data_IF_485245382112
#
_entry.id   IF_485245382112
#
_cell.length_a   1.000
_cell.length_b   1.000
_cell.length_c   1.000
_cell.angle_alpha   90.00
_cell.angle_beta   90.00
_cell.angle_gamma   90.00
#
_symmetry.space_group_name_H-M   'P 1'
#
loop_
_entity.id
_entity.type
_entity.pdbx_description
1 polymer ?
#
# COMPACT_ATOMS: atom_id res chain seq x y z
N UNK A 1 7.78 62.37 20.00
CA UNK A 1 8.43 61.85 18.99
C UNK A 1 9.59 61.59 19.09
N UNK A 2 10.17 60.33 18.72
CA UNK A 2 10.85 60.35 17.89
C UNK A 2 10.52 59.03 16.90
N UNK A 3 11.46 59.27 15.15
CA UNK A 3 11.31 58.51 14.15
C UNK A 3 12.46 57.35 14.29
N UNK A 4 12.07 56.48 13.36
CA UNK A 4 13.24 55.79 12.51
C UNK A 4 12.97 54.64 11.82
N UNK A 5 12.06 54.50 10.25
CA UNK A 5 12.84 53.96 9.29
C UNK A 5 12.16 52.26 9.14
N UNK A 6 11.41 51.99 8.58
CA UNK A 6 11.32 51.12 7.77
C UNK A 6 12.59 50.37 7.07
N UNK A 7 13.13 49.36 7.46
CA UNK A 7 13.97 48.41 7.01
C UNK A 7 13.36 47.31 5.58
N UNK A 8 14.16 47.52 4.56
CA UNK A 8 13.99 46.65 3.43
C UNK A 8 13.87 45.42 3.80
N UNK A 9 12.36 44.41 3.79
CA UNK A 9 12.51 43.38 3.58
C UNK A 9 13.26 42.65 2.10
N UNK A 10 14.37 42.27 2.01
CA UNK A 10 14.64 41.39 1.25
C UNK A 10 14.08 40.10 1.52
N UNK A 11 12.95 39.98 0.83
CA UNK A 11 12.59 38.42 0.73
C UNK A 11 13.49 37.51 0.76
N UNK A 12 13.82 36.71 1.47
CA UNK A 12 14.64 35.38 1.51
C UNK A 12 13.96 34.43 0.96
N UNK A 13 14.27 33.68 0.01
CA UNK A 13 13.54 32.65 -0.81
C UNK A 13 13.77 31.40 -0.04
N UNK A 14 13.15 31.43 0.92
CA UNK A 14 13.47 30.40 1.67
C UNK A 14 13.20 28.70 0.60
N UNK A 15 13.98 28.11 0.36
CA UNK A 15 13.61 27.11 -0.36
C UNK A 15 12.90 26.03 0.55
N UNK A 16 11.64 25.49 0.74
CA UNK A 16 10.80 24.99 1.61
C UNK A 16 11.53 23.36 1.78
N UNK A 17 11.63 22.99 3.30
CA UNK A 17 12.02 21.54 3.12
C UNK A 17 11.36 20.37 2.40
N UNK A 18 11.91 19.87 1.01
CA UNK A 18 11.21 19.22 -0.09
C UNK A 18 11.45 17.66 0.68
N UNK A 19 11.93 17.69 2.02
CA UNK A 19 12.21 16.15 2.27
C UNK A 19 13.08 15.01 1.58
N UNK A 20 13.90 13.96 1.86
CA UNK A 20 14.71 13.48 1.69
C UNK A 20 14.16 12.13 0.80
N UNK A 21 14.86 12.20 -0.68
CA UNK A 21 14.76 11.13 -1.45
C UNK A 21 15.44 11.97 -2.64
N UNK A 22 15.51 10.91 -3.81
CA UNK A 22 16.15 11.54 -5.30
C UNK A 22 15.23 12.24 -5.53
N UNK A 23 14.40 12.26 -6.38
CA UNK A 23 12.87 13.38 -6.78
C UNK A 23 12.87 14.52 -6.22
N UNK A 24 12.94 14.63 -4.84
CA UNK A 24 13.81 15.72 -4.23
C UNK A 24 15.07 16.46 -4.22
N UNK A 25 16.17 15.62 -4.30
CA UNK A 25 17.30 16.32 -4.52
C UNK A 25 17.17 16.97 -5.69
N UNK A 26 16.77 16.04 -6.79
CA UNK A 26 16.74 16.35 -8.28
C UNK A 26 15.35 18.05 -8.31
N UNK A 27 14.57 18.04 -7.49
CA UNK A 27 13.89 19.15 -7.66
C UNK A 27 14.21 20.51 -6.77
N UNK A 28 15.29 20.11 -5.67
CA UNK A 28 16.01 20.97 -5.43
C UNK A 28 16.97 21.70 -6.01
N UNK A 29 18.21 20.62 -6.83
CA UNK A 29 18.87 20.93 -7.93
C UNK A 29 17.59 22.20 -9.22
N UNK A 30 16.89 22.01 -9.46
CA UNK A 30 16.31 22.73 -10.30
C UNK A 30 15.95 23.86 -9.62
N UNK A 31 15.29 24.19 -8.52
CA UNK A 31 15.05 25.82 -7.94
C UNK A 31 16.55 26.28 -7.64
N UNK A 32 17.63 25.71 -7.56
CA UNK A 32 18.53 26.31 -7.18
C UNK A 32 19.18 27.12 -8.78
N UNK A 33 19.08 26.39 -9.78
CA UNK A 33 18.98 26.85 -10.99
C UNK A 33 18.30 28.27 -11.20
N UNK A 34 17.25 27.74 -11.38
CA UNK A 34 16.26 28.77 -11.47
C UNK A 34 16.48 29.94 -10.37
N UNK A 35 16.71 30.09 -8.89
CA UNK A 35 17.19 30.96 -8.11
C UNK A 35 18.37 31.65 -8.49
N UNK A 36 19.29 30.88 -8.97
CA UNK A 36 20.41 31.76 -9.65
C UNK A 36 20.07 32.83 -10.87
N UNK A 37 19.08 32.07 -11.97
CA UNK A 37 18.42 32.94 -12.92
C UNK A 37 17.57 34.04 -12.56
N UNK A 38 16.50 34.60 -11.81
CA UNK A 38 16.11 34.83 -10.87
C UNK A 38 16.67 36.37 -10.24
N UNK A 39 18.07 35.79 -9.41
CA UNK A 39 18.55 36.74 -9.17
C UNK A 39 19.61 37.30 -10.01
N UNK A 40 20.29 36.81 -10.90
CA UNK A 40 20.73 37.50 -11.96
C UNK A 40 19.61 38.06 -13.21
N UNK A 41 18.80 38.19 -12.90
CA UNK A 41 17.95 38.89 -13.92
C UNK A 41 17.60 40.07 -13.08
N UNK A 42 17.10 40.02 -11.96
CA UNK A 42 16.67 41.14 -10.54
C UNK A 42 18.43 41.86 -10.79
N UNK A 43 19.57 41.89 -11.16
CA UNK A 43 20.74 42.51 -10.91
C UNK A 43 21.17 43.29 -12.39
N UNK A 44 20.81 42.30 -13.30
CA UNK A 44 20.02 43.25 -14.84
C UNK A 44 19.46 43.95 -14.96
N UNK A 45 18.31 43.53 -14.08
CA UNK A 45 17.11 44.98 -14.01
C UNK A 45 17.46 46.00 -13.62
N UNK A 46 18.03 46.07 -12.24
CA UNK A 46 18.24 46.98 -11.42
C UNK A 46 19.42 48.00 -11.99
N UNK A 47 20.29 47.38 -13.02
CA UNK A 47 21.45 48.05 -13.75
C UNK A 47 20.42 49.00 -14.63
N UNK A 48 19.34 48.25 -15.18
CA UNK A 48 19.32 49.17 -16.49
C UNK A 48 17.96 49.80 -16.34
N UNK A 49 17.02 49.95 -14.60
CA UNK A 49 16.88 50.73 -13.92
C UNK A 49 17.65 52.38 -13.65
N UNK A 50 18.81 52.13 -13.32
CA UNK A 50 19.83 53.10 -13.31
C UNK A 50 20.43 53.38 -14.63
N UNK A 51 20.42 53.12 -15.66
CA UNK A 51 20.70 53.94 -17.20
C UNK A 51 19.47 54.18 -17.36
N UNK A 52 18.14 54.64 -17.38
CA UNK A 52 16.85 54.90 -17.61
C UNK A 52 16.43 56.01 -17.16
N UNK A 53 16.98 56.04 -15.61
CA UNK A 53 17.21 56.92 -14.68
C UNK A 53 18.19 58.28 -15.23
N UNK A 54 18.82 57.63 -15.27
CA UNK A 54 20.13 58.86 -16.09
C UNK A 54 20.06 59.38 -17.23
N UNK A 55 19.43 58.50 -17.91
CA UNK A 55 18.94 59.01 -19.61
C UNK A 55 18.02 59.83 -19.10
N UNK A 56 16.81 59.64 -18.54
CA UNK A 56 15.90 60.47 -18.11
C UNK A 56 16.14 61.75 -17.48
N UNK A 57 17.17 61.97 -16.74
CA UNK A 57 18.02 63.02 -15.76
C UNK A 57 18.91 63.97 -17.19
N UNK A 58 18.62 63.26 -18.56
CA UNK A 58 19.66 64.15 -19.27
C UNK A 58 20.91 63.69 -19.60
N UNK A 59 21.34 62.57 -18.45
CA UNK A 59 23.01 62.57 -18.73
C UNK A 59 23.29 61.51 -20.19
N UNK A 60 24.45 61.60 -20.73
CA UNK A 60 25.03 61.03 -21.80
C UNK A 60 24.71 59.93 -21.65
N UNK A 61 24.69 58.61 -22.12
CA UNK A 61 24.87 57.25 -21.95
C UNK A 61 25.58 56.81 -23.10
N UNK A 62 26.73 56.00 -23.06
CA UNK A 62 27.68 55.19 -23.60
C UNK A 62 26.49 54.27 -24.76
N UNK A 63 27.60 53.93 -25.63
CA UNK A 63 26.63 52.97 -26.91
C UNK A 63 26.15 51.50 -26.68
N UNK A 64 27.22 51.23 -25.44
CA UNK A 64 26.62 49.90 -24.70
C UNK A 64 25.17 49.93 -23.77
N UNK A 65 25.41 51.17 -22.75
CA UNK A 65 24.35 51.25 -22.58
C UNK A 65 23.14 51.47 -22.46
N UNK A 66 23.07 52.26 -23.89
CA UNK A 66 21.67 52.32 -25.01
C UNK A 66 21.55 50.93 -25.55
N UNK A 67 22.27 50.17 -26.08
CA UNK A 67 22.05 48.77 -25.91
C UNK A 67 21.54 48.15 -25.63
N UNK A 68 22.36 47.90 -23.95
CA UNK A 68 21.71 47.38 -22.72
C UNK A 68 20.01 47.92 -22.79
N UNK A 69 19.65 48.94 -22.51
CA UNK A 69 18.37 49.63 -22.55
C UNK A 69 17.53 48.82 -23.55
N UNK A 70 18.19 49.06 -24.71
CA UNK A 70 17.25 49.05 -26.04
C UNK A 70 16.28 47.28 -25.23
N UNK A 71 16.77 46.43 -24.56
CA UNK A 71 16.60 44.56 -24.68
C UNK A 71 16.05 45.06 -22.86
N UNK A 72 15.48 45.79 -22.28
CA UNK A 72 15.12 46.16 -21.00
C UNK A 72 13.96 45.40 -21.13
N UNK A 73 12.82 45.71 -22.15
CA UNK A 73 11.66 44.70 -21.64
C UNK A 73 12.05 42.93 -22.18
N UNK A 74 12.57 42.89 -22.49
CA UNK A 74 13.35 41.65 -22.50
C UNK A 74 13.79 40.85 -21.28
N UNK A 75 14.25 41.61 -20.63
CA UNK A 75 14.72 41.67 -19.17
C UNK A 75 13.57 41.60 -18.19
N UNK A 76 12.93 41.97 -18.44
CA UNK A 76 11.72 42.11 -17.48
C UNK A 76 10.81 41.05 -17.73
N UNK A 77 10.14 41.05 -19.07
CA UNK A 77 9.80 39.30 -19.93
C UNK A 77 10.36 38.08 -18.94
N UNK A 78 11.36 38.13 -18.86
CA UNK A 78 12.43 36.89 -18.83
C UNK A 78 12.37 36.80 -16.98
N UNK A 79 12.29 37.94 -16.56
CA UNK A 79 12.57 38.02 -14.81
C UNK A 79 10.63 37.48 -14.56
N UNK A 80 10.13 37.77 -14.99
CA UNK A 80 8.65 37.35 -14.57
C UNK A 80 8.28 35.84 -15.00
N UNK A 81 8.86 35.43 -16.59
CA UNK A 81 8.92 33.75 -16.54
C UNK A 81 9.48 33.45 -15.89
N UNK A 82 10.55 33.52 -15.27
CA UNK A 82 11.76 32.77 -14.06
C UNK A 82 11.15 32.98 -12.90
N UNK A 83 10.14 33.64 -12.42
CA UNK A 83 9.47 33.87 -11.19
C UNK A 83 8.65 32.90 -11.59
N UNK A 84 7.36 33.09 -12.72
CA UNK A 84 6.93 31.84 -12.86
C UNK A 84 7.09 30.71 -12.87
N UNK A 85 7.70 30.23 -13.43
CA UNK A 85 8.56 29.00 -13.42
C UNK A 85 8.68 28.87 -11.78
N UNK A 86 9.79 29.39 -11.53
CA UNK A 86 10.49 29.13 -9.92
C UNK A 86 9.14 28.38 -8.82
N UNK A 87 7.73 29.12 -8.85
CA UNK A 87 6.59 29.07 -8.64
C UNK A 87 5.80 27.77 -8.76
N UNK A 88 5.90 27.45 -9.87
CA UNK A 88 4.87 26.15 -10.44
C UNK A 88 6.37 25.09 -10.19
N UNK A 89 7.67 25.11 -10.08
CA UNK A 89 8.02 24.03 -9.38
C UNK A 89 8.39 23.89 -8.41
N UNK A 90 7.83 25.12 -7.47
CA UNK A 90 7.48 25.06 -6.00
C UNK A 90 6.44 24.07 -5.88
N UNK A 91 5.40 24.29 -6.28
CA UNK A 91 4.24 23.87 -6.53
C UNK A 91 4.27 22.26 -7.09
N UNK A 92 4.75 22.19 -8.11
CA UNK A 92 4.83 20.56 -8.36
C UNK A 92 6.03 19.70 -7.63
N UNK A 93 6.49 20.59 -6.53
CA UNK A 93 7.50 19.51 -5.82
C UNK A 93 6.87 19.45 -4.81
N UNK A 94 5.49 20.30 -4.04
CA UNK A 94 4.88 19.63 -3.08
C UNK A 94 3.82 18.98 -3.32
N UNK A 95 3.33 18.49 -4.24
CA UNK A 95 2.52 17.72 -5.08
C UNK A 95 3.30 16.60 -5.20
N UNK A 96 4.57 16.34 -5.58
CA UNK A 96 5.24 15.12 -5.75
C UNK A 96 5.74 14.87 -4.51
N UNK A 97 5.85 15.38 -3.39
CA UNK A 97 5.91 15.12 -1.78
C UNK A 97 4.50 14.42 -1.19
N UNK A 98 3.67 15.02 -1.71
CA UNK A 98 2.68 14.75 -1.08
C UNK A 98 1.92 13.34 -1.83
N UNK A 99 2.42 12.82 -3.08
CA UNK A 99 1.69 11.84 -3.93
C UNK A 99 3.02 10.68 -3.20
N UNK A 100 4.09 11.12 -3.20
CA UNK A 100 4.76 9.99 -2.93
C UNK A 100 5.04 9.47 -1.45
N UNK A 101 4.39 10.05 -0.34
CA UNK A 101 4.04 10.15 1.20
C UNK A 101 2.53 8.93 1.24
N UNK A 102 1.78 9.71 0.31
CA UNK A 102 0.37 8.81 -0.17
C UNK A 102 0.75 7.73 -0.85
N UNK A 103 1.84 7.45 -1.85
CA UNK A 103 2.02 5.50 -2.50
C UNK A 103 2.34 5.00 -1.24
N UNK A 104 3.45 5.46 -0.82
CA UNK A 104 4.38 5.07 0.30
C UNK A 104 3.12 4.37 1.73
N UNK A 105 2.03 5.16 1.91
CA UNK A 105 1.38 4.65 2.92
C UNK A 105 0.05 3.63 2.48
N UNK A 106 -0.30 3.62 1.35
CA UNK A 106 -1.06 2.64 0.51
C UNK A 106 -0.21 1.65 0.75
N UNK A 107 1.39 1.74 -0.07
CA UNK A 107 1.91 0.12 -0.06
C UNK A 107 1.98 -0.33 1.41
N UNK A 108 2.12 0.57 2.28
CA UNK A 108 2.26 -0.01 3.84
C UNK A 108 1.44 -0.86 4.08
N UNK A 109 -0.03 -0.22 3.57
CA UNK A 109 -1.13 -1.13 4.22
C UNK A 109 -1.97 -1.96 3.48
N UNK A 110 -1.55 -1.90 1.99
CA UNK A 110 -1.78 -2.96 1.10
C UNK A 110 -0.65 -4.00 1.69
N UNK A 111 0.22 -4.12 2.27
CA UNK A 111 1.25 -5.26 2.72
C UNK A 111 0.68 -5.96 3.96
N UNK A 112 0.55 -4.41 4.53
CA UNK A 112 -0.51 -5.62 6.37
C UNK A 112 -1.48 -6.05 5.89
N UNK A 113 -2.51 -5.73 5.23
CA UNK A 113 -3.81 -6.43 4.52
C UNK A 113 -2.99 -7.89 4.23
N UNK A 114 -2.22 -7.45 2.90
CA UNK A 114 -1.90 -8.91 3.19
C UNK A 114 -1.06 -10.10 3.44
N UNK A 115 -0.51 -9.36 4.39
CA UNK A 115 0.06 -10.29 6.08
C UNK A 115 -0.96 -10.99 6.41
N UNK A 116 -1.96 -9.99 6.58
CA UNK A 116 -3.25 -10.32 7.53
C UNK A 116 -4.05 -11.37 6.90
N UNK A 117 -4.25 -11.17 5.61
CA UNK A 117 -4.79 -12.58 4.70
C UNK A 117 -4.30 -13.47 4.98
N UNK A 118 -2.92 -13.89 4.50
CA UNK A 118 -1.69 -14.85 4.78
C UNK A 118 -1.96 -15.66 6.45
N UNK A 119 -1.73 -14.69 7.51
CA UNK A 119 -1.88 -15.02 8.75
C UNK A 119 -3.09 -15.75 9.10
N UNK A 120 -4.85 -15.42 8.78
CA UNK A 120 -5.99 -16.07 8.51
C UNK A 120 -6.03 -17.29 7.93
N UNK A 121 -5.27 -17.16 6.99
CA UNK A 121 -5.62 -18.60 5.47
C UNK A 121 -4.25 -19.50 6.35
N UNK A 122 -3.54 -19.00 7.43
CA UNK A 122 -2.88 -19.98 8.38
C UNK A 122 -3.59 -20.41 8.99
N UNK A 123 -4.81 -19.88 9.87
CA UNK A 123 -5.55 -20.47 11.08
C UNK A 123 -6.55 -20.90 10.15
N UNK A 124 -7.12 -20.68 9.22
CA UNK A 124 -8.11 -21.60 8.01
C UNK A 124 -7.51 -22.96 8.05
N UNK A 125 -6.42 -23.06 7.53
CA UNK A 125 -5.48 -24.63 7.46
C UNK A 125 -5.54 -25.46 8.43
N UNK A 126 -4.86 -24.62 9.60
CA UNK A 126 -4.88 -25.74 10.98
C UNK A 126 -5.87 -26.03 11.41
N UNK A 127 -6.89 -25.26 11.61
CA UNK A 127 -8.65 -25.58 11.84
C UNK A 127 -8.62 -27.12 10.88
N UNK A 128 -8.43 -26.87 9.67
CA UNK A 128 -8.73 -27.78 8.68
C UNK A 128 -8.14 -28.97 9.03
N UNK A 129 -6.84 -28.66 9.03
CA UNK A 129 -5.76 -30.40 9.20
C UNK A 129 -6.38 -30.61 10.17
N UNK A 130 -7.03 -30.06 11.46
CA UNK A 130 -6.97 -30.51 13.18
C UNK A 130 -8.54 -31.33 12.79
N UNK A 131 -9.27 -30.69 11.78
CA UNK A 131 -10.62 -31.34 11.57
C UNK A 131 -10.43 -32.85 11.00
N UNK A 132 -9.61 -32.74 10.05
CA UNK A 132 -9.49 -34.15 9.32
C UNK A 132 -8.73 -35.19 10.45
N UNK A 133 -8.76 -34.92 11.56
CA UNK A 133 -8.19 -36.10 12.71
C UNK A 133 -9.43 -36.77 13.03
N UNK A 134 -10.85 -36.38 12.65
CA UNK A 134 -11.76 -36.65 13.17
C UNK A 134 -12.13 -37.58 11.83
N UNK A 135 -12.89 -38.78 11.91
CA UNK A 135 -13.16 -40.07 11.06
C UNK A 135 -15.01 -39.76 10.68
N UNK A 136 -15.63 -39.30 11.68
CA UNK A 136 -16.62 -38.75 10.44
C UNK A 136 -16.67 -37.51 9.80
N UNK A 137 -15.63 -36.76 10.20
CA UNK A 137 -15.39 -35.48 8.92
C UNK A 137 -15.02 -36.00 7.49
N UNK A 138 -13.57 -37.13 7.79
CA UNK A 138 -13.54 -37.68 6.76
C UNK A 138 -14.42 -38.61 5.80
N UNK A 139 -15.11 -39.07 6.50
CA UNK A 139 -16.11 -39.97 5.98
C UNK A 139 -17.00 -39.06 4.92
N UNK A 140 -17.76 -37.86 5.95
CA UNK A 140 -18.58 -37.37 5.23
C UNK A 140 -17.78 -36.52 3.83
N UNK A 141 -16.71 -35.98 3.98
CA UNK A 141 -15.64 -35.08 2.83
C UNK A 141 -15.46 -36.46 1.39
N UNK A 142 -15.60 -37.43 2.36
CA UNK A 142 -15.12 -38.77 1.31
C UNK A 142 -16.82 -38.70 0.37
N UNK A 143 -17.83 -38.50 1.18
CA UNK A 143 -19.23 -39.30 0.43
C UNK A 143 -19.86 -38.17 -0.69
N UNK A 144 -20.15 -38.70 -2.17
CA UNK A 144 -20.41 -37.96 -2.86
C UNK A 144 -21.22 -36.99 -2.82
N UNK A 145 -20.80 -35.52 -3.76
CA UNK A 145 -21.95 -34.96 -3.54
C UNK A 145 -23.21 -35.00 -4.29
N UNK A 146 -23.71 -33.92 -4.60
CA UNK A 146 -24.69 -34.31 -6.15
C UNK A 146 -24.40 -34.24 -7.55
N UNK A 147 -22.72 -34.28 -7.73
CA UNK A 147 -22.06 -34.48 -8.89
C UNK A 147 -21.72 -35.98 -8.89
N UNK A 148 -22.05 -36.35 -7.79
CA UNK A 148 -21.47 -37.92 -7.73
C UNK A 148 -19.81 -37.78 -7.59
N UNK A 149 -19.20 -36.65 -7.40
CA UNK A 149 -17.74 -36.94 -6.89
C UNK A 149 -17.53 -36.92 -5.50
N UNK A 150 -16.73 -37.24 -4.71
CA UNK A 150 -15.86 -36.62 -3.49
C UNK A 150 -15.39 -35.14 -3.28
N UNK A 151 -15.68 -34.77 -2.50
CA UNK A 151 -14.96 -33.79 -1.72
C UNK A 151 -13.77 -33.93 -1.69
N UNK A 152 -13.06 -35.37 -1.60
CA UNK A 152 -11.78 -35.51 -1.11
C UNK A 152 -11.69 -36.86 -1.41
N UNK A 153 -10.26 -37.25 -2.17
CA UNK A 153 -10.26 -39.26 -1.80
C UNK A 153 -9.15 -39.07 -0.65
N UNK A 154 -9.17 -40.72 -0.95
CA UNK A 154 -8.27 -41.31 -0.35
C UNK A 154 -6.97 -41.12 -0.31
N UNK A 155 -6.48 -40.49 -1.14
CA UNK A 155 -5.25 -40.10 -1.94
C UNK A 155 -5.00 -38.71 -1.16
N UNK A 156 -5.75 -37.93 -1.85
CA UNK A 156 -6.26 -36.40 -1.30
C UNK A 156 -5.54 -36.72 0.67
N UNK A 157 -6.63 -37.54 1.05
CA UNK A 157 -6.70 -37.49 2.81
C UNK A 157 -5.18 -37.89 3.30
N UNK A 158 -4.55 -38.78 2.44
CA UNK A 158 -3.25 -39.34 2.73
C UNK A 158 -1.92 -38.69 3.03
N UNK A 159 -2.13 -37.72 1.69
CA UNK A 159 -1.52 -36.76 1.39
C UNK A 159 -1.27 -35.40 2.16
N UNK A 160 -2.83 -35.72 2.99
CA UNK A 160 -3.08 -33.99 4.04
C UNK A 160 -2.39 -34.81 5.48
N UNK A 161 -2.62 -35.73 5.46
CA UNK A 161 -2.08 -36.37 6.77
C UNK A 161 -0.72 -36.20 6.83
N UNK A 162 0.31 -36.47 5.80
CA UNK A 162 1.95 -36.08 5.43
C UNK A 162 2.29 -34.85 5.87
N UNK A 163 1.45 -34.00 5.01
CA UNK A 163 1.66 -32.64 4.89
C UNK A 163 1.38 -32.18 6.77
N UNK A 164 -0.10 -32.68 7.22
CA UNK A 164 -0.46 -32.53 8.64
C UNK A 164 0.94 -32.49 9.73
N UNK A 165 1.80 -33.93 9.31
CA UNK A 165 2.91 -33.60 10.26
C UNK A 165 4.45 -33.08 9.99
N UNK A 166 4.12 -32.09 8.80
CA UNK A 166 5.53 -31.39 8.26
C UNK A 166 5.16 -30.68 9.19
N UNK A 167 3.54 -29.53 9.13
CA UNK A 167 3.36 -28.11 9.29
C UNK A 167 2.89 -28.42 11.16
N UNK A 168 2.91 -29.55 11.51
CA UNK A 168 2.53 -29.78 12.99
C UNK A 168 3.17 -30.83 13.86
N UNK A 169 4.71 -30.53 13.69
CA UNK A 169 5.53 -31.56 14.28
C UNK A 169 5.58 -31.80 15.62
N UNK A 170 5.84 -33.36 16.04
CA UNK A 170 5.74 -33.66 17.45
C UNK A 170 6.96 -33.15 17.80
N UNK A 171 7.30 -32.77 19.20
CA UNK A 171 8.15 -32.57 19.63
C UNK A 171 9.56 -33.05 19.60
N UNK A 172 10.51 -32.90 18.98
CA UNK A 172 11.78 -33.73 18.85
C UNK A 172 12.84 -32.62 19.78
N UNK A 173 12.99 -33.13 20.97
CA UNK A 173 14.01 -33.12 22.80
C UNK A 173 15.28 -32.77 21.79
N UNK A 174 15.81 -33.14 20.33
CA UNK A 174 16.91 -32.95 20.23
C UNK A 174 17.45 -31.95 19.33
N UNK A 175 16.52 -31.09 19.00
CA UNK A 175 16.66 -30.23 18.56
C UNK A 175 15.83 -28.74 18.98
N UNK A 176 16.34 -27.89 18.69
CA UNK A 176 15.28 -26.14 19.68
C UNK A 176 14.36 -26.18 18.91
N UNK A 177 13.15 -25.77 19.57
CA UNK A 177 12.02 -25.21 19.26
C UNK A 177 11.77 -24.60 18.07
N UNK A 178 12.40 -23.25 18.42
CA UNK A 178 12.79 -22.32 17.29
C UNK A 178 12.74 -23.00 15.65
N UNK A 179 13.85 -23.89 15.65
CA UNK A 179 14.93 -24.34 14.50
C UNK A 179 13.46 -25.50 13.99
N UNK A 180 12.93 -26.28 14.44
CA UNK A 180 11.33 -26.98 14.34
C UNK A 180 10.57 -26.50 13.64
N UNK A 181 10.53 -25.22 14.16
CA UNK A 181 8.94 -24.27 13.88
C UNK A 181 9.72 -23.64 12.82
N UNK A 182 10.94 -23.31 12.70
CA UNK A 182 11.37 -22.91 11.23
C UNK A 182 11.26 -23.48 9.67
N UNK A 183 11.37 -25.12 10.19
CA UNK A 183 11.10 -25.78 8.53
C UNK A 183 9.56 -25.66 8.41
N UNK A 184 8.36 -26.08 9.67
CA UNK A 184 7.18 -26.21 9.41
C UNK A 184 6.93 -24.40 9.06
N UNK A 185 7.70 -23.81 8.89
CA UNK A 185 7.01 -22.30 8.70
C UNK A 185 7.30 -22.13 7.33
N UNK A 186 8.41 -22.75 6.40
CA UNK A 186 8.69 -23.10 5.02
C UNK A 186 7.76 -23.69 4.24
N UNK A 187 7.16 -24.87 4.98
CA UNK A 187 6.44 -25.81 4.25
C UNK A 187 5.05 -25.21 4.16
N UNK A 188 4.45 -23.98 5.01
CA UNK A 188 3.33 -23.17 5.08
C UNK A 188 3.39 -22.30 4.22
N UNK A 189 4.58 -21.62 4.13
CA UNK A 189 5.28 -20.74 2.90
C UNK A 189 5.19 -20.92 1.65
N UNK A 190 5.60 -22.54 1.67
CA UNK A 190 5.43 -23.07 0.00
C UNK A 190 4.12 -23.04 -0.48
N UNK A 191 2.99 -23.78 0.62
CA UNK A 191 2.08 -23.94 0.70
C UNK A 191 0.68 -22.89 -0.04
N UNK A 192 1.20 -21.86 1.16
CA UNK A 192 0.28 -20.75 0.59
C UNK A 192 1.12 -19.86 -0.80
N UNK A 193 1.89 -19.96 -1.38
CA UNK A 193 2.78 -19.68 -2.40
C UNK A 193 1.90 -20.93 -3.96
N UNK A 194 1.30 -21.77 -3.07
CA UNK A 194 1.04 -22.79 -4.13
C UNK A 194 1.86 -23.22 -5.46
N UNK A 195 3.46 -23.39 -5.12
CA UNK A 195 4.33 -23.99 -5.82
C UNK A 195 4.36 -25.38 -6.57
N UNK A 196 4.84 -25.38 -7.65
CA UNK A 196 4.81 -26.80 -8.18
C UNK A 196 5.90 -27.46 -8.07
N UNK A 197 6.20 -27.63 -6.00
CA UNK A 197 7.24 -28.05 -6.10
C UNK A 197 6.99 -29.57 -5.34
N UNK A 198 7.55 -30.89 -5.07
CA UNK A 198 6.87 -32.07 -4.56
C UNK A 198 7.25 -31.73 -3.20
N UNK A 199 5.88 -32.76 -2.63
CA UNK A 199 6.13 -33.00 -1.06
C UNK A 199 4.62 -33.58 -0.89
N UNK A 200 4.80 -34.34 0.49
CA UNK A 200 3.97 -34.89 1.21
C UNK A 200 3.02 -36.19 -0.08
N UNK A 201 3.85 -36.99 -0.88
CA UNK A 201 3.57 -37.58 -2.40
C UNK A 201 2.69 -36.90 -3.31
N UNK A 202 2.43 -35.61 -2.83
CA UNK A 202 1.77 -34.17 -4.64
C UNK A 202 2.81 -33.47 -4.40
N UNK A 203 2.19 -32.28 -4.79
CA UNK A 203 3.03 -30.96 -4.95
C UNK A 203 2.29 -29.87 -3.73
N UNK A 204 2.88 -28.91 -3.14
CA UNK A 204 2.20 -27.74 -2.90
C UNK A 204 1.11 -27.10 -3.69
N UNK A 205 1.04 -26.66 -4.70
CA UNK A 205 -0.06 -26.68 -5.90
C UNK A 205 -1.41 -27.23 -5.43
N UNK A 206 -1.06 -28.76 -5.57
CA UNK A 206 -2.01 -30.01 -5.41
C UNK A 206 -2.53 -29.77 -4.02
N UNK A 207 -2.11 -29.67 -2.92
CA UNK A 207 -2.30 -29.55 -1.68
C UNK A 207 -3.30 -28.47 -1.50
N UNK A 208 -2.76 -27.46 -1.60
CA UNK A 208 -3.62 -25.93 -2.09
C UNK A 208 -4.71 -26.31 -2.60
N UNK A 209 -4.90 -26.35 -3.86
CA UNK A 209 -6.28 -26.52 -4.38
C UNK A 209 -6.78 -27.55 -3.77
N UNK A 210 -6.70 -28.65 -3.20
CA UNK A 210 -7.34 -29.44 -2.33
C UNK A 210 -7.76 -29.10 -0.98
N UNK A 211 -6.89 -27.61 -0.14
CA UNK A 211 -7.62 -27.60 1.02
C UNK A 211 -8.60 -26.03 0.60
N UNK A 212 -8.28 -25.62 -0.90
CA UNK A 212 -9.49 -24.12 -1.06
C UNK A 212 -10.79 -24.46 -1.76
N UNK A 213 -10.23 -26.14 -1.78
CA UNK A 213 -11.67 -26.41 -2.61
C UNK A 213 -12.28 -27.59 -1.23
N UNK A 214 -11.73 -27.71 -0.49
CA UNK A 214 -13.00 -27.63 0.87
C UNK A 214 -13.32 -26.49 1.19
N UNK A 215 -12.46 -25.50 1.93
CA UNK A 215 -13.06 -24.16 2.52
C UNK A 215 -14.54 -23.95 1.43
N UNK A 216 -14.05 -23.77 0.38
CA UNK A 216 -14.98 -23.46 -0.59
C UNK A 216 -16.35 -24.27 -1.00
N UNK A 217 -15.87 -25.38 -0.29
CA UNK A 217 -17.10 -26.26 -0.20
C UNK A 217 -18.85 -25.77 0.69
N UNK A 218 -17.95 -25.00 1.55
CA UNK A 218 -18.80 -24.37 2.44
C UNK A 218 -19.17 -25.33 3.84
N UNK A 219 -18.58 -26.59 3.64
CA UNK A 219 -18.80 -27.94 4.16
C UNK A 219 -18.76 -27.14 6.30
N UNK A 220 -17.94 -26.85 6.48
CA UNK A 220 -17.14 -26.50 7.82
C UNK A 220 -18.05 -24.93 8.32
N UNK A 221 -18.54 -24.11 7.29
CA UNK A 221 -19.76 -22.98 7.31
C UNK A 221 -20.85 -23.62 8.13
N UNK A 222 -21.48 -24.98 7.51
CA UNK A 222 -22.98 -25.21 8.38
C UNK A 222 -22.25 -26.00 9.69
N UNK A 223 -22.48 -25.03 10.44
CA UNK A 223 -22.49 -25.42 11.71
C UNK A 223 -22.62 -26.82 11.93
N UNK A 224 -21.44 -27.34 13.05
CA UNK A 224 -21.55 -29.13 13.36
C UNK A 224 -23.35 -29.22 13.93
N UNK A 225 -24.02 -29.70 13.64
CA UNK A 225 -24.95 -29.78 13.90
C UNK A 225 -24.99 -31.01 14.97
N UNK A 226 -24.28 -31.83 15.03
CA UNK A 226 -23.81 -33.46 15.54
C UNK A 226 -21.98 -32.99 15.99
N UNK A 227 -22.24 -32.25 17.40
CA UNK A 227 -21.30 -32.39 18.57
C UNK A 227 -21.62 -31.45 19.85
N UNK A 228 -22.13 -31.62 20.77
CA UNK A 228 -22.30 -31.12 21.97
C UNK A 228 -21.37 -29.54 22.06
N UNK A 229 -21.90 -28.38 21.53
CA UNK A 229 -22.04 -27.02 22.56
C UNK A 229 -22.11 -25.52 21.74
N UNK A 230 -23.57 -25.43 21.78
CA UNK A 230 -24.36 -24.39 21.61
C UNK A 230 -23.83 -23.41 20.81
N UNK A 231 -24.34 -23.42 19.54
CA UNK A 231 -25.08 -22.47 18.45
C UNK A 231 -26.39 -22.59 18.02
N UNK A 232 -27.26 -22.78 18.95
CA UNK A 232 -29.03 -22.35 18.26
C UNK A 232 -29.15 -21.47 17.55
N UNK A 233 -28.99 -21.55 16.28
CA UNK A 233 -30.00 -20.59 15.28
C UNK A 233 -31.40 -20.34 16.10
N UNK A 234 -31.59 -19.03 16.54
CA UNK A 234 -33.39 -19.34 17.02
C UNK A 234 -33.82 -18.90 15.24
N UNK A 235 -34.43 -20.58 15.56
CA UNK A 235 -35.51 -20.57 14.71
C UNK A 235 -36.75 -19.22 14.97
N UNK A 236 -36.93 -18.01 13.93
CA UNK A 236 -38.26 -17.17 14.46
C UNK A 236 -39.05 -18.38 13.42
N UNK A 237 -40.26 -18.93 14.95
CA UNK A 237 -41.48 -19.21 14.50
C UNK A 237 -42.69 -18.42 13.68
N UNK A 238 -43.38 -18.71 12.93
CA UNK A 238 -43.94 -17.56 12.52
C UNK A 238 -45.27 -17.89 12.85
N UNK A 239 -45.70 -16.87 13.74
CA UNK A 239 -46.71 -16.66 14.36
C UNK A 239 -48.34 -17.41 13.73
N UNK A 240 -48.79 -18.29 13.83
CA UNK A 240 -50.60 -19.10 13.20
C UNK A 240 -51.03 -18.60 13.80
N UNK A 241 -51.87 -17.40 13.24
CA UNK A 241 -52.96 -17.09 13.83
C UNK A 241 -54.31 -17.42 13.90
N UNK A 242 -54.93 -18.20 14.52
CA UNK A 242 -56.32 -18.95 14.24
C UNK A 242 -57.10 -17.72 14.57
N UNK A 243 -57.86 -18.22 13.33
CA UNK A 243 -59.04 -17.38 13.27
C UNK A 243 -60.22 -17.47 14.06
N UNK A 244 -60.48 -16.87 15.15
CA UNK A 244 -61.72 -16.84 15.97
C UNK A 244 -63.18 -16.42 15.45
N UNK A 245 -63.71 -17.47 14.63
CA UNK A 245 -65.46 -17.26 14.09
C UNK A 245 -66.00 -16.47 15.00
N UNK A 246 -67.31 -16.43 14.41
CA UNK A 246 -68.43 -15.36 15.28
C UNK A 246 -69.74 -16.04 15.78
N UNK A 247 -70.39 -14.96 16.63
CA UNK A 247 -71.73 -14.71 16.70
C UNK A 247 -71.95 -14.89 18.31
N UNK A 248 -72.58 -13.78 19.19
CA UNK A 248 -73.80 -13.82 18.96
C UNK A 248 -73.94 -12.23 19.83
#
# INVERSE_FOLDING_TARGET
MPSAMVGNNAVQSAIPDLGNGSHSEAMKQILSVIDKKVRNMEKKKSKLDDYQAKKNKGERLNQDQLEALSKYQEIINNLEFARELQKSFLALGQEVQKAVKKSARREQLQREEMEQRRLKTVLELQFLLDQLGDDHVRQDLKRPDATGSPLLTDADLASLDEFYKLVGPDRNCDVRLTDQYEEASLHLWELLEGRDKAVAGTTYKSLKDTLDKVLLSGYFDRAQTHQNGLCKEEEEEPEEQTPSEPGN
#
